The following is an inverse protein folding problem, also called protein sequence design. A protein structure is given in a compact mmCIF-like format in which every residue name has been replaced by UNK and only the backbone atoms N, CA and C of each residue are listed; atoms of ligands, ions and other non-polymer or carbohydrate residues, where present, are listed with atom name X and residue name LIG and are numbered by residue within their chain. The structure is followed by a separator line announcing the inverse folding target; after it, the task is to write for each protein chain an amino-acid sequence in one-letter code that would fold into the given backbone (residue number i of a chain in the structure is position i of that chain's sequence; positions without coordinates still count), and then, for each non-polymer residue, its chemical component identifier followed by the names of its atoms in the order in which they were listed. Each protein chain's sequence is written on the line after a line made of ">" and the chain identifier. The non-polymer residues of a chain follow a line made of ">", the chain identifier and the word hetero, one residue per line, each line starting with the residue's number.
data_IF_370525729793
#
_entry.id   IF_370525729793
#
_cell.length_a   1.000
_cell.length_b   1.000
_cell.length_c   1.000
_cell.angle_alpha   90.00
_cell.angle_beta   90.00
_cell.angle_gamma   90.00
#
_symmetry.space_group_name_H-M   'P 1'
#
loop_
_entity.id
_entity.type
_entity.pdbx_description
1 polymer ?
#
# COMPACT_ATOMS: atom_id res chain seq x y z
N UNK A 1 42.61 42.80 33.83
CA UNK A 1 42.24 41.76 33.52
C UNK A 1 40.52 42.01 32.45
N UNK A 2 40.89 41.50 31.28
CA UNK A 2 39.95 41.55 30.68
C UNK A 2 39.26 40.50 30.13
N UNK A 3 38.05 40.87 30.33
CA UNK A 3 36.39 39.58 30.25
C UNK A 3 36.30 39.26 28.68
N UNK A 4 36.75 38.19 28.36
CA UNK A 4 36.35 37.70 26.60
C UNK A 4 34.92 37.34 26.72
N UNK A 5 34.22 37.94 26.23
CA UNK A 5 32.82 37.15 26.67
C UNK A 5 32.96 36.17 24.90
N UNK A 6 32.65 35.14 25.59
CA UNK A 6 32.05 33.92 24.54
C UNK A 6 30.88 34.16 24.28
N UNK A 7 30.59 35.04 22.75
CA UNK A 7 29.24 34.55 22.01
C UNK A 7 29.46 33.27 21.55
N UNK A 8 28.33 32.44 21.89
CA UNK A 8 27.85 31.03 21.27
C UNK A 8 26.75 31.78 20.74
N UNK A 9 26.90 31.50 19.45
CA UNK A 9 26.34 31.76 17.74
C UNK A 9 25.12 30.34 18.23
N UNK A 10 23.86 30.74 19.23
CA UNK A 10 22.99 29.70 18.91
C UNK A 10 22.86 30.01 17.53
N UNK A 11 23.22 28.65 16.66
CA UNK A 11 22.31 28.20 15.42
C UNK A 11 20.93 28.06 15.50
N UNK A 12 20.52 29.48 15.02
CA UNK A 12 18.61 29.20 14.76
C UNK A 12 18.28 27.82 13.76
N UNK A 13 17.97 26.62 14.26
CA UNK A 13 17.17 25.71 13.38
C UNK A 13 16.15 26.46 12.45
N UNK A 14 16.01 25.94 11.09
CA UNK A 14 15.20 26.54 10.59
C UNK A 14 13.98 25.91 10.86
N UNK A 15 13.38 27.07 11.02
CA UNK A 15 11.80 26.37 12.28
C UNK A 15 10.89 26.19 10.64
N UNK A 16 11.44 25.26 9.75
CA UNK A 16 10.28 24.76 8.89
C UNK A 16 10.33 23.31 8.90
N UNK A 17 9.43 22.27 8.40
CA UNK A 17 9.84 20.96 8.72
C UNK A 17 8.89 20.46 7.07
N UNK A 18 9.37 19.83 6.59
CA UNK A 18 8.39 19.19 5.40
C UNK A 18 7.70 17.83 5.60
N UNK A 19 6.63 18.05 5.12
CA UNK A 19 6.25 17.02 5.84
C UNK A 19 4.59 16.36 4.63
N UNK A 20 4.03 15.40 5.17
CA UNK A 20 2.57 14.76 4.22
C UNK A 20 3.28 15.01 2.65
N UNK A 21 4.25 13.73 2.75
CA UNK A 21 4.74 13.48 1.40
C UNK A 21 3.94 12.42 0.79
N UNK A 22 3.10 12.73 -0.18
CA UNK A 22 2.71 11.70 -1.09
C UNK A 22 3.24 11.63 -2.16
N UNK A 23 2.93 10.32 -3.35
CA UNK A 23 3.54 9.76 -4.26
C UNK A 23 1.14 9.39 -4.97
N UNK A 24 1.01 10.12 -5.92
CA UNK A 24 -0.70 9.69 -6.62
C UNK A 24 -1.75 9.85 -5.36
N UNK A 25 -1.02 10.78 -4.46
CA UNK A 25 -2.12 11.35 -3.87
C UNK A 25 -2.06 10.26 -2.07
N UNK A 26 -1.54 9.45 -2.33
CA UNK A 26 -1.44 8.44 -1.47
C UNK A 26 -0.41 8.53 -0.96
N UNK A 27 -0.06 7.90 0.64
CA UNK A 27 1.09 7.99 1.28
C UNK A 27 1.74 6.41 1.18
N UNK A 28 2.92 6.63 0.43
CA UNK A 28 3.78 5.23 0.87
C UNK A 28 2.97 4.23 -0.50
N UNK A 29 2.14 4.24 -1.57
CA UNK A 29 1.36 3.51 -2.57
C UNK A 29 2.14 2.80 -2.59
N UNK A 30 1.35 1.31 -3.09
CA UNK A 30 2.30 -0.58 -3.72
C UNK A 30 1.29 -0.49 -4.71
N UNK A 31 1.77 -1.28 -5.84
CA UNK A 31 0.84 -1.45 -6.87
C UNK A 31 0.93 -0.68 -7.67
N UNK A 32 1.60 0.48 -7.80
CA UNK A 32 1.38 1.92 -8.75
C UNK A 32 1.63 1.69 -10.06
N UNK A 33 0.54 1.53 -11.10
CA UNK A 33 0.86 1.82 -12.64
C UNK A 33 0.76 2.66 -13.35
N UNK A 34 1.16 3.65 -12.32
CA UNK A 34 1.14 5.23 -13.20
C UNK A 34 2.55 5.28 -13.23
N UNK A 35 2.50 5.48 -14.96
CA UNK A 35 4.24 5.83 -15.56
C UNK A 35 4.78 6.94 -15.55
N UNK A 36 3.71 8.04 -15.03
CA UNK A 36 4.63 9.19 -14.25
C UNK A 36 3.96 9.80 -13.25
N UNK A 37 4.03 9.39 -12.22
CA UNK A 37 3.92 9.31 -10.62
C UNK A 37 3.91 10.86 -10.70
N UNK A 38 3.33 11.45 -9.59
CA UNK A 38 3.09 12.74 -9.07
C UNK A 38 3.47 12.72 -8.05
N UNK A 39 4.39 13.53 -7.44
CA UNK A 39 4.76 14.14 -6.08
C UNK A 39 4.44 15.18 -5.29
N UNK A 40 3.68 14.90 -3.91
CA UNK A 40 3.28 16.37 -3.46
C UNK A 40 3.93 16.34 -2.03
N UNK A 41 4.27 17.72 -1.69
CA UNK A 41 4.42 17.62 -0.10
C UNK A 41 3.93 19.10 0.43
N UNK A 42 3.95 19.09 2.04
CA UNK A 42 3.52 20.34 2.76
C UNK A 42 4.88 20.73 3.27
N UNK A 43 4.65 22.10 3.55
CA UNK A 43 5.38 22.69 4.11
C UNK A 43 5.03 23.06 5.31
N UNK A 44 5.46 22.88 7.08
CA UNK A 44 5.10 23.61 8.03
C UNK A 44 6.18 24.49 8.88
N UNK A 45 5.47 25.62 9.03
CA UNK A 45 6.38 26.30 10.13
C UNK A 45 5.42 27.32 10.86
N UNK A 46 6.40 27.48 12.08
CA UNK A 46 5.87 28.58 12.68
C UNK A 46 5.63 30.24 12.39
N UNK A 47 6.68 30.41 11.46
CA UNK A 47 7.02 31.73 11.19
C UNK A 47 5.64 31.82 9.96
N UNK A 48 5.05 33.15 10.36
CA UNK A 48 4.22 33.57 9.29
C UNK A 48 4.91 34.48 7.91
N UNK A 49 4.35 33.84 7.00
CA UNK A 49 4.49 34.25 5.73
C UNK A 49 5.81 32.90 5.29
N UNK A 50 6.14 32.55 5.65
CA UNK A 50 7.07 31.25 5.23
C UNK A 50 6.81 30.41 3.96
N UNK A 51 7.01 30.80 3.11
CA UNK A 51 6.79 29.89 1.50
C UNK A 51 8.07 29.31 1.08
N UNK A 52 7.95 27.95 0.40
CA UNK A 52 8.87 27.69 -0.56
C UNK A 52 9.09 28.46 -1.63
N UNK A 53 10.77 28.38 -1.87
CA UNK A 53 11.16 29.56 -3.11
C UNK A 53 11.74 28.70 -4.23
N UNK A 54 12.38 27.14 -3.67
CA UNK A 54 12.80 25.85 -4.91
C UNK A 54 12.26 24.54 -4.11
N UNK A 55 12.43 23.95 -5.03
CA UNK A 55 13.13 22.26 -4.69
C UNK A 55 13.56 21.86 -5.50
N UNK A 56 14.07 20.62 -5.42
CA UNK A 56 14.67 19.58 -5.96
C UNK A 56 13.90 17.95 -5.41
N UNK A 57 13.83 17.11 -6.50
CA UNK A 57 13.25 16.07 -6.73
C UNK A 57 14.76 14.96 -6.84
N UNK A 58 14.72 13.72 -6.00
CA UNK A 58 15.73 12.69 -6.38
C UNK A 58 15.29 11.96 -5.64
N UNK A 59 15.16 10.42 -6.98
CA UNK A 59 14.15 9.32 -7.07
C UNK A 59 15.72 8.52 -6.98
N UNK A 60 15.55 6.99 -5.83
CA UNK A 60 16.66 6.24 -6.25
C UNK A 60 15.91 5.24 -6.73
N UNK A 61 16.25 3.69 -7.18
CA UNK A 61 15.68 2.19 -6.67
C UNK A 61 16.17 1.96 -5.41
N UNK A 62 16.17 0.25 -5.58
CA UNK A 62 15.86 -0.53 -4.20
C UNK A 62 17.84 -0.31 -3.88
N UNK A 63 18.87 -0.45 -5.38
CA UNK A 63 20.19 -0.40 -5.21
C UNK A 63 20.47 0.75 -4.50
N UNK A 64 19.70 1.85 -4.14
CA UNK A 64 20.46 3.16 -4.19
C UNK A 64 21.03 4.25 -5.32
N UNK A 65 20.63 3.16 -6.39
CA UNK A 65 21.08 3.86 -7.68
C UNK A 65 20.33 5.08 -7.85
N UNK A 66 20.53 6.39 -8.38
CA UNK A 66 19.81 7.46 -8.76
C UNK A 66 19.27 7.47 -10.48
N UNK A 67 17.73 7.33 -10.22
CA UNK A 67 16.94 7.08 -11.21
C UNK A 67 16.91 8.47 -11.89
N UNK A 68 16.29 9.25 -11.21
CA UNK A 68 16.01 10.23 -11.27
C UNK A 68 16.38 11.82 -10.48
N UNK A 69 16.52 13.20 -11.09
CA UNK A 69 16.95 14.03 -10.61
C UNK A 69 16.63 15.45 -10.91
N UNK A 70 15.73 16.16 -10.17
CA UNK A 70 15.11 17.20 -11.23
C UNK A 70 16.17 18.39 -11.97
N UNK A 71 17.29 18.36 -10.35
CA UNK A 71 18.03 19.68 -10.23
C UNK A 71 17.11 20.30 -8.98
N UNK A 72 17.33 21.73 -8.97
CA UNK A 72 16.89 22.20 -7.87
C UNK A 72 16.14 23.12 -9.32
N UNK A 73 14.65 23.46 -8.82
CA UNK A 73 13.83 24.02 -9.42
C UNK A 73 13.22 25.39 -8.66
N UNK A 74 13.96 26.55 -9.21
CA UNK A 74 13.32 27.67 -8.75
C UNK A 74 11.36 27.62 -8.77
N UNK A 75 10.79 27.09 -7.87
CA UNK A 75 9.43 27.15 -8.28
C UNK A 75 8.71 26.79 -6.51
N UNK A 76 7.51 27.51 -6.55
CA UNK A 76 7.08 27.68 -5.10
C UNK A 76 6.20 26.11 -4.97
N UNK A 77 5.72 25.84 -6.78
CA UNK A 77 4.58 24.46 -6.41
C UNK A 77 5.42 23.16 -5.66
N UNK A 78 4.14 22.54 -4.70
CA UNK A 78 4.17 21.37 -4.08
C UNK A 78 3.49 20.67 -4.26
N UNK A 79 2.31 20.77 -5.19
CA UNK A 79 1.49 19.69 -5.14
C UNK A 79 1.68 19.16 -7.05
N UNK A 80 1.33 17.66 -6.53
CA UNK A 80 1.42 17.52 -7.93
C UNK A 80 2.66 17.32 -8.92
N UNK A 81 3.95 16.95 -8.56
CA UNK A 81 5.09 17.74 -9.19
C UNK A 81 5.43 16.35 -10.09
N UNK A 82 5.14 16.41 -11.59
CA UNK A 82 5.16 14.68 -11.94
C UNK A 82 6.86 14.66 -12.23
N UNK A 83 6.90 13.25 -11.90
CA UNK A 83 7.87 12.23 -12.52
C UNK A 83 8.57 12.98 -13.89
N UNK A 84 9.38 12.85 -14.30
CA UNK A 84 10.34 13.33 -15.55
C UNK A 84 11.29 12.72 -16.10
N UNK A 85 11.16 11.85 -15.35
CA UNK A 85 12.48 10.79 -15.40
C UNK A 85 12.81 9.66 -16.71
N UNK A 86 13.29 8.59 -16.56
CA UNK A 86 13.56 7.58 -17.32
C UNK A 86 12.14 6.35 -16.93
N UNK A 87 11.93 5.77 -17.60
CA UNK A 87 10.77 4.85 -17.33
C UNK A 87 10.64 3.67 -15.86
N UNK A 88 9.96 4.08 -15.35
CA UNK A 88 9.89 2.81 -13.99
C UNK A 88 9.57 1.79 -14.32
N UNK A 89 9.92 0.75 -13.79
CA UNK A 89 10.54 -0.81 -13.65
C UNK A 89 9.02 -1.61 -13.12
N UNK A 90 8.74 -2.08 -14.11
CA UNK A 90 7.34 -3.20 -13.01
C UNK A 90 8.31 -3.65 -11.71
N UNK A 91 7.10 -3.72 -10.13
CA UNK A 91 7.39 -4.51 -9.64
C UNK A 91 8.67 -4.39 -8.60
N UNK A 92 9.03 -2.81 -8.63
CA UNK A 92 10.09 -1.79 -8.02
C UNK A 92 9.93 -1.33 -6.68
N UNK A 93 10.46 -0.94 -5.78
CA UNK A 93 10.36 -0.40 -4.94
C UNK A 93 11.53 1.22 -5.42
N UNK A 94 10.59 2.29 -4.98
CA UNK A 94 11.44 3.43 -5.15
C UNK A 94 11.40 4.40 -4.07
N UNK A 95 12.64 4.93 -3.94
CA UNK A 95 12.44 6.00 -2.19
C UNK A 95 12.60 7.00 -3.45
N UNK A 96 11.67 8.21 -2.83
CA UNK A 96 12.05 9.46 -3.64
C UNK A 96 12.49 10.56 -2.20
N UNK A 97 13.20 11.55 -2.62
CA UNK A 97 13.52 12.28 -1.31
C UNK A 97 13.27 13.84 -2.45
N UNK A 98 12.88 14.79 -1.27
CA UNK A 98 12.58 15.95 -1.75
C UNK A 98 13.65 17.24 -0.84
N UNK A 99 13.87 17.95 -1.37
CA UNK A 99 15.00 18.81 -0.84
C UNK A 99 14.28 20.05 -1.24
N UNK A 100 13.96 21.14 0.01
CA UNK A 100 12.56 22.24 -0.19
C UNK A 100 13.42 23.28 0.55
N UNK A 101 13.79 24.44 -0.28
CA UNK A 101 14.84 25.81 0.11
C UNK A 101 13.19 26.81 0.33
N UNK A 102 13.40 27.62 1.48
CA UNK A 102 12.78 28.60 1.73
C UNK A 102 13.27 29.84 0.89
N UNK A 103 12.42 31.07 1.65
CA UNK A 103 13.08 31.92 0.93
C UNK A 103 14.26 32.34 1.59
N UNK A 104 14.83 32.39 2.57
CA UNK A 104 16.09 32.49 3.35
C UNK A 104 17.35 31.75 2.94
N UNK A 105 16.60 30.87 2.06
CA UNK A 105 17.56 29.89 1.37
C UNK A 105 17.53 28.72 2.35
N UNK A 106 17.18 28.62 3.62
CA UNK A 106 17.40 27.23 4.37
C UNK A 106 16.88 26.17 3.98
N UNK A 107 17.28 25.12 4.01
CA UNK A 107 16.93 23.50 3.34
C UNK A 107 16.36 22.89 4.67
N UNK A 108 15.32 22.30 3.60
CA UNK A 108 15.35 21.07 4.39
C UNK A 108 14.81 19.58 3.72
N UNK A 109 14.65 18.25 4.25
CA UNK A 109 14.48 17.62 3.25
C UNK A 109 14.13 16.22 3.79
N UNK A 110 12.97 15.83 2.96
CA UNK A 110 11.99 14.59 3.86
C UNK A 110 12.32 13.92 2.43
N UNK A 111 11.77 12.28 2.77
CA UNK A 111 12.04 10.92 2.11
C UNK A 111 10.83 9.98 2.10
N UNK A 112 10.16 9.75 1.11
CA UNK A 112 9.31 8.85 1.36
C UNK A 112 9.83 7.71 0.18
N UNK A 113 8.59 6.80 -0.30
CA UNK A 113 8.91 5.35 -1.13
C UNK A 113 7.40 5.17 -1.65
N UNK A 114 8.05 4.67 -2.51
CA UNK A 114 6.24 3.94 -3.39
C UNK A 114 7.47 2.21 -4.02
N UNK A 115 6.19 2.14 -4.48
CA UNK A 115 6.23 0.89 -5.35
C UNK A 115 4.93 0.51 -6.63
N UNK A 116 6.19 0.39 -7.65
CA UNK A 116 5.38 -0.05 -9.28
C UNK A 116 4.56 -1.49 -8.81
N UNK A 117 3.57 -1.00 -9.28
CA UNK A 117 2.86 -2.63 -9.99
C UNK A 117 3.38 -3.49 -11.12
N UNK A 118 2.44 -3.93 -12.07
CA UNK A 118 2.78 -4.52 -13.06
C UNK A 118 3.14 -3.44 -14.26
N UNK A 119 3.14 -2.25 -14.45
CA UNK A 119 3.37 -1.30 -15.27
C UNK A 119 3.02 -2.11 -16.47
N UNK A 120 2.07 -3.00 -16.90
CA UNK A 120 1.21 -3.52 -17.78
C UNK A 120 -0.41 -3.33 -17.74
N UNK A 121 -0.57 -2.43 -18.60
CA UNK A 121 -2.30 -2.64 -19.01
C UNK A 121 -3.31 -3.73 -19.99
N UNK A 122 -2.12 -4.23 -20.39
CA UNK A 122 -2.37 -5.41 -22.11
C UNK A 122 -2.72 -6.51 -21.62
N UNK A 123 -3.30 -7.85 -21.89
CA UNK A 123 -3.57 -9.07 -20.77
C UNK A 123 -2.36 -9.68 -21.67
N UNK A 124 -1.47 -9.01 -22.36
CA UNK A 124 -0.26 -8.89 -23.00
C UNK A 124 0.85 -8.98 -22.19
N UNK A 125 1.06 -9.62 -21.24
CA UNK A 125 1.91 -9.70 -20.26
C UNK A 125 3.19 -10.27 -19.84
N UNK A 126 4.21 -8.80 -20.39
CA UNK A 126 5.14 -8.76 -20.43
C UNK A 126 5.92 -8.67 -19.03
N UNK A 127 5.10 -7.90 -18.16
CA UNK A 127 4.82 -7.44 -16.75
C UNK A 127 4.96 -8.78 -16.25
N UNK A 128 4.13 -9.80 -16.92
CA UNK A 128 3.79 -10.77 -15.83
C UNK A 128 5.01 -12.02 -15.93
N UNK A 129 6.04 -11.64 -16.38
CA UNK A 129 7.06 -12.50 -16.81
C UNK A 129 6.88 -13.93 -16.78
N UNK A 130 6.02 -14.05 -17.92
CA UNK A 130 5.37 -15.16 -18.52
C UNK A 130 4.20 -16.22 -17.42
N UNK A 131 3.86 -15.15 -16.63
CA UNK A 131 2.93 -15.88 -15.51
C UNK A 131 1.75 -15.64 -16.52
N UNK A 132 0.28 -17.07 -16.42
CA UNK A 132 -1.01 -16.60 -16.29
C UNK A 132 -1.68 -17.00 -15.50
N UNK A 133 -2.89 -16.53 -15.67
CA UNK A 133 -4.40 -16.64 -15.12
C UNK A 133 -4.36 -18.12 -14.65
N UNK A 134 -4.19 -18.64 -13.27
CA UNK A 134 -4.70 -20.03 -13.18
C UNK A 134 -5.99 -19.80 -12.64
N UNK A 135 -6.80 -19.97 -13.71
CA UNK A 135 -8.09 -20.27 -13.79
C UNK A 135 -8.84 -20.83 -14.69
N UNK A 136 -9.42 -21.62 -14.54
CA UNK A 136 -10.21 -21.97 -15.92
C UNK A 136 -11.65 -21.61 -15.94
N UNK A 137 -12.64 -22.50 -16.20
CA UNK A 137 -14.27 -22.71 -16.06
C UNK A 137 -14.13 -23.20 -14.68
N UNK A 138 -15.04 -23.09 -13.83
CA UNK A 138 -15.13 -23.00 -12.47
C UNK A 138 -15.57 -24.59 -12.32
N UNK A 139 -16.16 -25.18 -13.54
CA UNK A 139 -16.90 -26.41 -14.11
C UNK A 139 -15.94 -27.68 -13.70
N UNK A 140 -14.68 -26.79 -14.53
CA UNK A 140 -13.21 -27.65 -15.04
C UNK A 140 -12.62 -28.15 -13.99
N UNK A 141 -12.15 -27.35 -13.11
CA UNK A 141 -10.98 -27.43 -11.43
C UNK A 141 -11.49 -27.99 -10.69
N UNK A 142 -10.52 -29.75 -10.63
CA UNK A 142 -10.80 -30.07 -9.49
C UNK A 142 -10.14 -29.83 -8.00
N UNK A 143 -11.19 -29.68 -6.88
CA UNK A 143 -10.52 -29.39 -5.84
C UNK A 143 -10.18 -30.78 -5.19
N UNK A 144 -9.26 -30.35 -4.97
CA UNK A 144 -8.13 -31.47 -3.80
C UNK A 144 -8.02 -30.41 -2.77
N UNK A 145 -9.35 -30.36 -1.80
CA UNK A 145 -8.72 -29.72 -0.50
C UNK A 145 -8.02 -30.93 0.32
N UNK A 146 -6.96 -30.51 1.14
CA UNK A 146 -6.00 -31.51 1.92
C UNK A 146 -7.13 -31.56 3.28
N UNK A 147 -7.80 -32.93 3.24
CA UNK A 147 -8.42 -32.78 4.47
C UNK A 147 -7.41 -32.96 5.56
N UNK A 148 -7.81 -31.67 6.77
CA UNK A 148 -7.20 -31.37 7.86
C UNK A 148 -8.29 -31.16 8.71
N UNK A 149 -7.82 -32.44 9.35
CA UNK A 149 -8.85 -32.70 10.61
C UNK A 149 -8.36 -31.94 11.81
N UNK A 150 -7.32 -31.14 11.91
CA UNK A 150 -7.07 -30.18 12.95
C UNK A 150 -5.85 -28.63 12.34
N UNK A 151 -6.10 -27.87 12.55
CA UNK A 151 -5.59 -26.79 12.03
C UNK A 151 -5.74 -25.57 12.54
N UNK A 152 -4.76 -25.18 12.44
CA UNK A 152 -4.73 -23.21 13.42
C UNK A 152 -4.50 -22.50 12.25
N UNK A 153 -5.83 -21.43 12.52
CA UNK A 153 -5.88 -20.20 11.85
C UNK A 153 -5.13 -18.83 12.63
N UNK A 154 -4.11 -17.98 11.70
CA UNK A 154 -3.52 -16.88 12.52
C UNK A 154 -3.71 -15.63 11.66
N UNK A 155 -4.22 -14.87 12.58
CA UNK A 155 -4.51 -13.49 11.48
C UNK A 155 -4.77 -12.50 12.14
N UNK A 156 -4.10 -11.76 11.74
CA UNK A 156 -4.23 -9.51 11.84
C UNK A 156 -5.49 -9.26 11.41
N UNK A 157 -6.28 -9.05 12.41
CA UNK A 157 -7.78 -8.06 12.12
C UNK A 157 -7.70 -6.43 12.20
N UNK A 158 -7.77 -5.41 11.65
CA UNK A 158 -8.07 -4.31 11.91
C UNK A 158 -9.87 -3.90 11.71
N UNK A 159 -10.52 -3.15 12.74
CA UNK A 159 -11.88 -3.50 12.81
C UNK A 159 -11.87 -2.14 13.15
N UNK A 160 -13.41 -1.25 13.33
CA UNK A 160 -13.85 -0.16 13.28
C UNK A 160 -15.03 -0.83 15.15
N UNK A 161 -16.01 -2.01 14.37
CA UNK A 161 -17.04 -2.23 15.39
C UNK A 161 -17.22 -3.36 15.09
N UNK A 162 -17.37 -4.66 14.26
CA UNK A 162 -17.41 -5.90 13.61
C UNK A 162 -16.39 -6.32 12.48
N UNK A 163 -16.01 -7.45 12.88
CA UNK A 163 -14.96 -7.87 11.13
C UNK A 163 -16.06 -9.92 11.90
N UNK A 164 -15.68 -10.46 10.44
CA UNK A 164 -15.95 -11.79 10.41
C UNK A 164 -15.02 -12.75 9.32
N UNK A 165 -14.55 -13.79 10.20
CA UNK A 165 -14.01 -14.80 9.50
C UNK A 165 -15.07 -15.98 9.00
N UNK A 166 -14.99 -16.12 7.59
CA UNK A 166 -15.86 -17.01 7.04
C UNK A 166 -14.78 -18.47 6.31
N UNK A 167 -15.39 -19.53 7.12
CA UNK A 167 -13.78 -20.74 6.39
C UNK A 167 -15.05 -22.14 6.45
N UNK A 168 -14.44 -23.22 5.56
CA UNK A 168 -15.59 -24.11 4.95
C UNK A 168 -16.76 -23.84 4.36
N UNK A 169 -16.52 -22.72 3.89
CA UNK A 169 -17.76 -22.47 2.86
C UNK A 169 -17.76 -23.40 2.05
N UNK A 170 -19.57 -23.69 1.54
CA UNK A 170 -20.17 -25.01 0.26
C UNK A 170 -19.47 -24.11 -0.58
N UNK A 171 -18.43 -24.82 -1.62
CA UNK A 171 -17.70 -24.81 -2.78
C UNK A 171 -19.22 -24.47 -3.60
N UNK A 172 -19.27 -23.82 -4.35
CA UNK A 172 -20.68 -23.52 -5.38
C UNK A 172 -20.32 -24.23 -6.73
N UNK A 173 -19.18 -25.10 -6.75
CA UNK A 173 -19.39 -26.18 -7.97
C UNK A 173 -19.88 -27.59 -7.23
N UNK A 174 -19.89 -27.72 -5.97
CA UNK A 174 -20.48 -28.95 -5.15
C UNK A 174 -21.85 -29.11 -5.50
N UNK A 175 -22.66 -27.86 -5.73
CA UNK A 175 -24.12 -27.86 -6.03
C UNK A 175 -24.72 -28.46 -7.08
N UNK A 176 -23.76 -28.81 -7.78
CA UNK A 176 -24.16 -29.92 -8.94
C UNK A 176 -24.96 -31.67 -8.17
N UNK A 177 -26.16 -31.61 -8.10
CA UNK A 177 -26.35 -32.71 -7.58
C UNK A 177 -26.48 -34.07 -8.30
N UNK A 178 -25.02 -34.49 -9.58
CA UNK A 178 -25.05 -35.56 -10.51
C UNK A 178 -23.49 -35.63 -9.28
N UNK A 179 -23.16 -34.71 -8.76
CA UNK A 179 -21.16 -34.91 -8.09
C UNK A 179 -21.20 -34.82 -6.48
N UNK A 180 -22.87 -35.17 -6.00
CA UNK A 180 -22.93 -34.88 -4.21
C UNK A 180 -22.89 -36.48 -3.74
N UNK A 181 -22.12 -36.75 -4.04
CA UNK A 181 -21.73 -38.52 -3.51
C UNK A 181 -21.73 -39.09 -1.75
N UNK A 182 -22.78 -37.61 -1.09
CA UNK A 182 -23.16 -38.06 -0.27
C UNK A 182 -25.07 -37.81 -0.02
N UNK A 183 -25.64 -37.69 -0.96
CA UNK A 183 -27.09 -36.54 -1.01
C UNK A 183 -27.39 -35.89 -0.20
N UNK A 184 -26.09 -34.94 -0.07
CA UNK A 184 -26.47 -33.69 0.83
C UNK A 184 -26.85 -32.88 -0.40
N UNK A 185 -27.94 -31.73 -0.03
CA UNK A 185 -27.93 -30.59 -0.70
C UNK A 185 -27.01 -29.57 -0.27
N UNK A 186 -26.43 -29.62 -1.24
CA UNK A 186 -25.43 -28.40 -0.94
C UNK A 186 -26.04 -27.33 -1.66
N UNK A 187 -26.28 -26.30 -1.20
CA UNK A 187 -26.93 -25.04 -1.49
C UNK A 187 -25.86 -23.92 -1.68
N UNK A 188 -25.43 -23.33 -2.34
CA UNK A 188 -24.77 -21.83 -2.43
C UNK A 188 -24.73 -21.14 -1.28
N UNK A 189 -23.57 -21.03 -0.26
CA UNK A 189 -23.52 -20.31 0.80
C UNK A 189 -24.47 -20.72 1.95
N UNK A 190 -24.69 -21.45 2.06
CA UNK A 190 -25.69 -22.47 3.32
C UNK A 190 -24.43 -23.26 4.40
N UNK A 191 -23.61 -23.49 4.00
CA UNK A 191 -23.07 -24.24 4.64
C UNK A 191 -21.40 -23.52 4.91
N UNK A 192 -21.28 -23.27 6.54
CA UNK A 192 -20.15 -22.52 6.69
C UNK A 192 -19.57 -22.31 8.14
N UNK A 193 -18.33 -21.86 8.17
CA UNK A 193 -18.23 -21.62 9.90
C UNK A 193 -17.91 -19.75 9.90
N UNK A 194 -18.44 -19.50 10.85
CA UNK A 194 -18.41 -17.83 10.25
C UNK A 194 -17.40 -17.77 11.95
N UNK A 195 -16.52 -17.34 12.08
CA UNK A 195 -16.47 -16.57 13.52
C UNK A 195 -16.60 -15.36 13.35
N UNK A 196 -17.18 -14.72 14.50
CA UNK A 196 -17.78 -13.04 14.04
C UNK A 196 -16.94 -12.26 15.26
N UNK A 197 -16.06 -11.62 15.13
CA UNK A 197 -15.52 -10.47 16.18
C UNK A 197 -16.34 -9.45 16.59
N UNK A 198 -16.55 -8.71 17.53
CA UNK A 198 -16.95 -7.53 18.13
C UNK A 198 -16.24 -6.65 18.64
N UNK A 199 -15.95 -5.77 19.02
CA UNK A 199 -14.90 -4.56 19.40
C UNK A 199 -15.36 -4.38 20.82
N UNK A 200 -14.45 -5.00 21.86
CA UNK A 200 -14.63 -4.89 23.38
C UNK A 200 -15.51 -5.69 24.31
N UNK A 201 -16.15 -7.07 22.90
CA UNK A 201 -17.06 -7.64 24.07
C UNK A 201 -16.98 -9.08 23.71
N UNK A 202 -17.08 -9.56 22.43
CA UNK A 202 -17.15 -10.72 22.44
C UNK A 202 -16.88 -11.53 21.06
N UNK A 203 -15.96 -12.83 21.23
CA UNK A 203 -16.42 -13.14 19.56
C UNK A 203 -17.04 -14.57 19.94
N UNK A 204 -17.84 -15.04 18.77
CA UNK A 204 -18.78 -15.86 18.12
C UNK A 204 -18.68 -16.69 17.37
N UNK A 205 -18.35 -17.90 17.61
CA UNK A 205 -18.81 -19.30 16.48
C UNK A 205 -19.85 -19.54 16.35
N UNK A 206 -20.37 -18.89 14.88
CA UNK A 206 -21.40 -19.57 14.17
C UNK A 206 -21.34 -20.67 13.14
N UNK A 207 -22.07 -21.41 13.53
CA UNK A 207 -21.72 -22.93 12.55
C UNK A 207 -22.74 -23.27 11.60
N UNK A 208 -23.27 -22.96 10.41
CA UNK A 208 -24.35 -23.18 9.50
C UNK A 208 -24.04 -24.35 8.79
N UNK A 209 -24.89 -25.87 9.00
CA UNK A 209 -25.06 -26.95 7.77
C UNK A 209 -26.07 -26.82 7.64
N UNK A 210 -26.36 -27.25 6.32
CA UNK A 210 -27.29 -27.43 5.42
C UNK A 210 -27.30 -28.80 5.04
N UNK A 211 -28.31 -29.87 5.45
CA UNK A 211 -28.31 -30.92 4.74
C UNK A 211 -27.85 -32.23 5.87
N UNK A 212 -28.27 -32.10 7.32
CA UNK A 212 -28.18 -33.16 7.55
C UNK A 212 -29.77 -33.01 8.34
N UNK A 213 -31.14 -33.51 8.10
CA UNK A 213 -31.96 -33.97 8.97
C UNK A 213 -32.01 -35.80 9.33
N UNK A 214 -30.86 -35.91 10.65
CA UNK A 214 -31.01 -36.97 11.35
C UNK A 214 -32.64 -36.95 11.71
#
# INVERSE_FOLDING_TARGET
>A
MACVGLVTSLSAFADFQVVSLLTEYTSCPMGLDEVRPRFSWQMRSEERGAAQAAYRLILTDEQGKTVWNSGRVDDSTSLAVPYAGTMLRPETRYQWTVEVWNQEGEKQTASSWFETGLMETSDKAAAWAGARWIGGDLSAMPFYSAYQSVFRICYKVEMEQRAALIFGANDPRLMDANKNILGQQNKKDQSYIKLELAYGDSAVLHVYRVGYSQ
#
